data_IF_425073283052
#
_entry.id   IF_425073283052
#
_cell.length_a   1.000
_cell.length_b   1.000
_cell.length_c   1.000
_cell.angle_alpha   90.00
_cell.angle_beta   90.00
_cell.angle_gamma   90.00
#
_symmetry.space_group_name_H-M   'P 1'
#
loop_
_entity.id
_entity.type
_entity.pdbx_description
1 polymer ?
#
# COMPACT_ATOMS: atom_id res chain seq x y z
N UNK A 1 16.68 -32.84 -0.18
CA UNK A 1 16.78 -31.67 0.85
C UNK A 1 15.87 -31.30 1.24
N UNK A 2 14.79 -31.09 2.18
CA UNK A 2 13.56 -30.35 2.69
C UNK A 2 14.05 -29.35 3.84
N UNK A 3 14.20 -28.02 3.08
CA UNK A 3 14.53 -26.90 4.06
C UNK A 3 13.47 -26.46 4.39
N UNK A 4 12.77 -26.75 5.86
CA UNK A 4 11.67 -26.20 6.40
C UNK A 4 11.13 -24.93 6.08
N UNK A 5 9.52 -24.76 6.22
CA UNK A 5 8.84 -23.35 6.05
C UNK A 5 9.26 -22.15 7.41
N UNK A 6 10.90 -22.86 8.01
CA UNK A 6 10.51 -21.88 9.39
C UNK A 6 11.84 -20.93 8.52
N UNK A 7 12.59 -21.09 7.09
CA UNK A 7 13.60 -20.10 7.19
C UNK A 7 12.98 -18.80 6.27
N UNK A 8 11.61 -18.24 6.46
CA UNK A 8 11.22 -17.55 6.03
C UNK A 8 10.62 -16.54 7.01
N UNK A 9 10.58 -17.40 8.21
CA UNK A 9 10.06 -16.67 9.92
C UNK A 9 10.72 -15.48 9.49
N UNK A 10 11.59 -14.54 9.41
CA UNK A 10 11.75 -13.38 9.70
C UNK A 10 11.61 -12.05 9.05
N UNK A 11 11.10 -12.80 7.72
CA UNK A 11 10.34 -11.32 6.91
C UNK A 11 10.02 -10.18 7.69
N UNK A 12 8.53 -10.62 8.18
CA UNK A 12 7.70 -9.43 9.09
C UNK A 12 7.41 -9.82 9.98
N UNK A 13 8.21 -10.83 10.96
CA UNK A 13 7.68 -10.97 12.40
C UNK A 13 8.91 -9.92 13.04
N UNK A 14 9.81 -9.50 12.75
CA UNK A 14 10.94 -8.74 13.11
C UNK A 14 11.05 -7.41 13.67
N UNK A 15 10.30 -6.55 13.23
CA UNK A 15 9.86 -5.65 13.57
C UNK A 15 8.30 -4.69 13.62
N UNK A 16 8.43 -4.20 15.01
CA UNK A 16 7.01 -3.56 15.66
C UNK A 16 6.28 -2.69 14.33
N UNK A 17 6.26 -2.89 13.12
CA UNK A 17 5.51 -2.14 12.37
C UNK A 17 4.08 -3.65 12.18
N UNK A 18 3.25 -3.02 12.85
CA UNK A 18 1.76 -4.00 12.51
C UNK A 18 1.28 -3.48 11.45
N UNK A 19 1.42 -2.45 10.97
CA UNK A 19 1.31 -1.47 9.15
C UNK A 19 0.42 -2.66 8.29
N UNK A 20 1.36 -3.85 7.92
CA UNK A 20 -0.18 -4.25 6.92
C UNK A 20 0.00 -5.67 7.58
N UNK A 21 -0.26 -6.03 8.64
CA UNK A 21 -0.04 -7.49 8.94
C UNK A 21 -1.65 -7.47 8.85
N UNK A 22 -2.12 -8.74 9.24
CA UNK A 22 -3.77 -8.93 9.25
C UNK A 22 -4.11 -8.76 10.18
N UNK A 23 -5.28 -7.92 10.46
CA UNK A 23 -5.63 -7.50 11.58
C UNK A 23 -6.62 -9.01 12.43
N UNK A 24 -5.69 -9.97 12.80
CA UNK A 24 -6.29 -10.89 13.15
C UNK A 24 -6.57 -11.31 14.92
N UNK A 25 -7.79 -11.77 15.34
CA UNK A 25 -7.94 -12.13 16.50
C UNK A 25 -7.42 -13.54 16.82
N UNK A 26 -7.42 -14.27 15.96
CA UNK A 26 -7.26 -15.63 16.36
C UNK A 26 -6.61 -16.46 15.24
N UNK A 27 -5.53 -17.33 15.35
CA UNK A 27 -4.90 -18.35 14.03
C UNK A 27 -5.20 -19.17 14.54
N UNK A 28 -5.27 -20.00 13.72
CA UNK A 28 -5.83 -21.70 13.69
C UNK A 28 -4.99 -22.43 13.13
N UNK A 29 -4.39 -23.48 13.78
CA UNK A 29 -3.70 -23.91 12.65
C UNK A 29 -4.07 -25.55 12.80
N UNK A 30 -4.34 -26.11 11.50
CA UNK A 30 -4.73 -27.48 11.27
C UNK A 30 -3.97 -28.58 11.83
N UNK A 31 -4.03 -29.04 13.13
CA UNK A 31 -3.10 -29.89 13.73
C UNK A 31 -3.65 -31.20 13.53
N UNK A 32 -5.35 -31.36 13.64
CA UNK A 32 -5.99 -33.06 13.94
C UNK A 32 -7.11 -33.11 12.47
N UNK A 33 -7.17 -32.16 11.12
CA UNK A 33 -7.60 -32.23 10.24
C UNK A 33 -8.97 -31.69 10.43
N UNK A 34 -8.99 -31.34 11.40
CA UNK A 34 -10.77 -30.96 11.79
C UNK A 34 -11.34 -29.45 10.95
N UNK A 35 -10.05 -28.50 10.73
CA UNK A 35 -10.23 -27.49 10.18
C UNK A 35 -10.49 -27.71 8.73
N UNK A 36 -9.39 -28.73 7.73
CA UNK A 36 -9.47 -28.85 6.74
C UNK A 36 -11.28 -29.75 6.24
N UNK A 37 -11.60 -30.28 7.22
CA UNK A 37 -12.85 -31.40 7.10
C UNK A 37 -13.84 -30.23 7.17
N UNK A 38 -14.00 -29.56 8.36
CA UNK A 38 -14.96 -28.71 8.24
C UNK A 38 -15.14 -27.36 6.62
N UNK A 39 -13.50 -27.11 6.20
CA UNK A 39 -13.82 -26.23 5.08
C UNK A 39 -14.17 -27.36 3.72
N UNK A 40 -13.71 -28.22 3.47
CA UNK A 40 -14.28 -29.35 2.75
C UNK A 40 -15.63 -29.33 2.79
N UNK A 41 -16.14 -29.70 3.81
CA UNK A 41 -18.16 -29.67 4.26
C UNK A 41 -18.59 -28.64 3.83
N UNK A 42 -17.72 -27.53 3.90
CA UNK A 42 -18.40 -25.73 3.13
C UNK A 42 -17.68 -25.51 1.80
N UNK A 43 -17.72 -26.64 1.15
CA UNK A 43 -17.29 -26.71 -0.28
C UNK A 43 -16.38 -25.89 -1.18
N UNK A 44 -15.33 -25.70 -0.12
CA UNK A 44 -14.00 -24.95 0.04
C UNK A 44 -13.16 -26.20 -1.45
N UNK A 45 -13.12 -25.90 -2.43
CA UNK A 45 -12.07 -26.50 -3.18
C UNK A 45 -10.47 -26.35 -2.87
N UNK A 46 -10.00 -27.86 -3.64
CA UNK A 46 -8.31 -27.80 -3.50
C UNK A 46 -7.60 -27.73 -2.39
N UNK A 47 -7.91 -28.04 -1.34
CA UNK A 47 -7.59 -28.39 0.03
C UNK A 47 -6.67 -29.57 0.56
N UNK A 48 -6.85 -30.83 -0.50
CA UNK A 48 -5.60 -31.84 -0.43
C UNK A 48 -4.01 -31.55 -0.19
N UNK A 49 -3.69 -31.88 0.62
CA UNK A 49 -2.06 -32.52 0.97
C UNK A 49 -1.57 -30.22 1.29
N UNK A 50 -2.46 -30.08 1.62
CA UNK A 50 -2.12 -28.54 2.23
C UNK A 50 -2.34 -28.39 4.21
N UNK A 51 -1.12 -27.42 4.16
CA UNK A 51 -1.03 -27.53 5.51
C UNK A 51 -2.11 -26.17 5.92
N UNK A 52 -3.47 -25.96 6.45
CA UNK A 52 -4.11 -25.52 6.38
C UNK A 52 -4.08 -24.51 7.63
N UNK A 53 -4.28 -23.57 7.60
CA UNK A 53 -4.19 -22.15 8.58
C UNK A 53 -5.41 -21.36 8.60
N UNK A 54 -6.41 -21.12 9.37
CA UNK A 54 -7.30 -20.14 9.60
C UNK A 54 -7.25 -18.91 10.27
N UNK A 55 -7.29 -18.00 9.84
CA UNK A 55 -7.17 -16.70 10.10
C UNK A 55 -8.56 -15.79 11.00
N UNK A 56 -9.16 -16.05 11.49
CA UNK A 56 -10.52 -14.83 12.39
C UNK A 56 -9.79 -13.42 12.64
N UNK A 57 -10.82 -12.64 11.32
CA UNK A 57 -10.94 -11.27 11.48
C UNK A 57 -12.08 -10.11 11.75
N UNK A 58 -11.83 -9.44 12.18
CA UNK A 58 -12.95 -8.58 12.39
C UNK A 58 -13.58 -8.16 11.28
N UNK A 59 -14.79 -8.23 11.17
CA UNK A 59 -16.06 -7.48 9.89
C UNK A 59 -14.91 -5.96 9.15
N UNK A 60 -14.56 -6.42 8.01
CA UNK A 60 -13.85 -5.81 7.18
C UNK A 60 -14.30 -6.24 5.57
N UNK A 61 -14.25 -5.23 4.54
CA UNK A 61 -14.27 -5.61 3.24
C UNK A 61 -13.12 -5.75 2.87
N UNK A 62 -13.24 -6.80 1.85
CA UNK A 62 -11.72 -6.78 1.14
C UNK A 62 -11.88 -6.66 0.20
N UNK A 63 -10.99 -6.28 -0.76
CA UNK A 63 -10.58 -6.50 -2.03
C UNK A 63 -9.32 -6.70 -2.76
N UNK A 64 -9.55 -7.28 -4.10
CA UNK A 64 -7.88 -7.41 -4.98
C UNK A 64 -8.16 -5.92 -5.31
N UNK A 65 -6.26 -5.19 -5.74
CA UNK A 65 -6.35 -4.33 -6.45
C UNK A 65 -7.08 -4.34 -8.28
N UNK A 66 -7.57 -5.84 -8.45
CA UNK A 66 -8.24 -6.05 -10.11
C UNK A 66 -9.39 -5.68 -9.70
N UNK A 67 -10.48 -6.11 -8.73
CA UNK A 67 -11.70 -5.99 -8.26
C UNK A 67 -12.00 -4.29 -7.96
N UNK A 68 -11.34 -3.91 -6.84
CA UNK A 68 -11.09 -2.47 -6.61
C UNK A 68 -11.13 -1.89 -8.31
N UNK A 69 -10.30 -1.94 -8.94
CA UNK A 69 -10.37 -1.67 -10.52
C UNK A 69 -11.73 -1.68 -11.05
N UNK A 70 -11.93 -3.01 -11.29
CA UNK A 70 -13.53 -3.62 -11.73
C UNK A 70 -14.82 -3.08 -11.15
N UNK A 71 -14.58 -2.42 -10.29
CA UNK A 71 -16.26 -1.35 -9.87
C UNK A 71 -16.40 -0.13 -10.57
N UNK A 72 -15.15 0.17 -11.65
CA UNK A 72 -15.34 1.40 -12.20
C UNK A 72 -15.09 2.80 -11.36
N UNK A 73 -14.52 2.70 -10.66
CA UNK A 73 -14.65 3.85 -9.18
C UNK A 73 -14.16 5.16 -10.31
N UNK A 74 -13.33 5.20 -11.09
CA UNK A 74 -13.42 6.47 -12.13
C UNK A 74 -14.70 6.61 -12.44
N UNK A 75 -15.52 6.11 -12.22
CA UNK A 75 -16.93 6.67 -13.06
C UNK A 75 -17.65 7.24 -12.09
N UNK A 76 -17.39 6.60 -10.70
CA UNK A 76 -18.21 6.90 -9.35
C UNK A 76 -18.07 8.21 -8.52
N UNK A 77 -16.48 8.11 -8.77
CA UNK A 77 -15.89 9.45 -8.48
C UNK A 77 -15.31 10.28 -8.76
N UNK A 78 -15.26 11.56 -8.90
CA UNK A 78 -14.73 12.08 -9.22
C UNK A 78 -13.13 12.21 -9.56
N UNK A 79 -12.56 12.88 -10.53
CA UNK A 79 -10.72 12.67 -10.87
C UNK A 79 -10.08 12.93 -10.11
N UNK A 80 -10.85 13.98 -9.28
CA UNK A 80 -9.75 14.61 -7.72
C UNK A 80 -9.45 13.21 -6.79
N UNK A 81 -10.75 12.79 -5.93
CA UNK A 81 -10.66 11.55 -4.92
C UNK A 81 -10.27 10.17 -5.71
N UNK A 82 -10.89 10.06 -7.03
CA UNK A 82 -10.61 8.62 -7.22
C UNK A 82 -8.50 8.82 -7.60
N UNK A 83 -7.86 9.92 -8.25
CA UNK A 83 -6.63 9.84 -8.25
C UNK A 83 -6.03 10.24 -6.36
N UNK A 84 -6.55 10.81 -5.77
CA UNK A 84 -6.07 10.73 -4.33
C UNK A 84 -5.99 9.64 -3.71
N UNK A 85 -7.53 8.82 -4.05
CA UNK A 85 -7.55 7.30 -3.65
C UNK A 85 -6.26 6.35 -4.09
N UNK A 86 -6.10 6.41 -5.50
CA UNK A 86 -5.37 5.65 -6.25
C UNK A 86 -3.59 6.19 -5.39
N UNK A 87 -3.53 7.51 -5.27
CA UNK A 87 -2.00 8.18 -4.39
C UNK A 87 -1.64 7.37 -3.43
N UNK A 88 -3.00 7.35 -2.49
CA UNK A 88 -2.88 6.43 -1.31
C UNK A 88 -2.51 5.29 -0.92
N UNK A 89 -3.01 4.45 -1.66
CA UNK A 89 -2.94 3.06 -2.26
C UNK A 89 -1.33 2.60 -2.74
N UNK A 90 -1.08 3.13 -3.75
CA UNK A 90 0.51 3.63 -4.28
C UNK A 90 1.32 3.50 -2.95
N UNK A 91 1.10 4.82 -2.11
CA UNK A 91 2.39 5.02 -1.37
C UNK A 91 2.03 3.85 -0.12
N UNK A 92 0.94 3.38 0.02
CA UNK A 92 1.16 2.41 1.23
C UNK A 92 1.89 1.06 0.13
N UNK A 93 1.89 0.76 -1.09
CA UNK A 93 2.37 -0.14 -1.88
C UNK A 93 3.83 -0.12 -1.48
N UNK A 94 4.27 1.71 -1.60
CA UNK A 94 5.71 1.06 -2.34
C UNK A 94 6.44 1.20 -0.68
N UNK A 95 5.59 1.63 0.30
CA UNK A 95 6.29 1.53 1.81
C UNK A 95 6.14 -0.22 1.70
N UNK A 96 5.90 -1.16 1.50
CA UNK A 96 5.38 -2.17 1.88
C UNK A 96 6.81 -2.45 0.87
N UNK A 97 6.75 -2.56 -0.40
CA UNK A 97 7.62 -3.24 -1.26
C UNK A 97 9.14 -2.58 -0.48
N UNK A 98 9.12 -1.43 -0.65
CA UNK A 98 10.60 -1.05 0.30
C UNK A 98 10.97 -1.84 1.24
N UNK A 99 9.99 -2.25 2.45
CA UNK A 99 10.55 -3.06 3.38
C UNK A 99 10.81 -4.60 3.10
N UNK A 100 9.90 -5.33 2.20
CA UNK A 100 10.38 -6.58 1.26
C UNK A 100 12.02 -6.35 0.60
N UNK A 101 11.66 -5.25 0.10
CA UNK A 101 13.62 -4.69 -0.88
C UNK A 101 14.49 -5.29 0.54
N UNK A 102 14.48 -4.25 2.03
CA UNK A 102 15.15 -4.50 2.82
C UNK A 102 15.43 -6.19 3.17
N UNK A 103 13.92 -6.88 3.21
CA UNK A 103 14.51 -8.32 3.56
C UNK A 103 14.95 -9.17 2.28
N UNK A 104 15.38 -8.40 1.42
CA UNK A 104 16.10 -9.18 0.15
C UNK A 104 14.99 -9.75 -0.77
N UNK A 105 13.59 -9.41 -0.88
CA UNK A 105 12.77 -9.87 -2.17
C UNK A 105 13.27 -8.74 -2.80
N UNK A 106 13.43 -9.38 -4.38
CA UNK A 106 13.85 -9.12 -5.62
C UNK A 106 12.67 -8.72 -6.70
N UNK A 107 11.56 -9.84 -6.53
CA UNK A 107 10.30 -9.98 -7.35
C UNK A 107 8.83 -10.47 -7.07
N UNK A 108 8.37 -10.31 -7.43
CA UNK A 108 6.57 -10.78 -6.81
C UNK A 108 6.01 -11.03 -8.48
N UNK A 109 4.75 -11.87 -7.79
CA UNK A 109 3.49 -12.29 -8.93
C UNK A 109 3.04 -10.91 -9.51
N UNK A 110 2.90 -11.21 -11.03
CA UNK A 110 2.21 -10.12 -11.69
C UNK A 110 0.41 -10.33 -11.22
N UNK A 111 0.30 -10.99 -10.42
CA UNK A 111 -1.40 -11.38 -10.27
C UNK A 111 -2.03 -10.09 -8.88
N UNK A 112 -0.64 -9.82 -8.22
CA UNK A 112 -0.94 -8.96 -6.93
C UNK A 112 -1.72 -9.47 -5.49
N UNK A 113 -1.26 -11.13 -5.83
CA UNK A 113 -1.66 -11.91 -4.63
C UNK A 113 -1.48 -11.79 -3.11
N UNK A 114 -0.03 -11.04 -3.23
CA UNK A 114 0.55 -10.77 -2.11
C UNK A 114 -0.36 -9.52 -1.27
N UNK A 115 -0.84 -9.00 -1.93
CA UNK A 115 -1.26 -7.68 -0.85
C UNK A 115 -3.19 -7.68 -1.77
N UNK A 116 -3.74 -7.19 -0.31
CA UNK A 116 -5.10 -6.95 0.22
C UNK A 116 -5.57 -5.42 0.14
N UNK A 117 -7.03 -5.11 -0.15
CA UNK A 117 -6.89 -3.58 0.35
C UNK A 117 -8.33 -4.00 1.47
N UNK A 118 -8.07 -3.88 2.51
CA UNK A 118 -9.11 -3.43 3.75
C UNK A 118 -9.76 -2.53 3.85
N UNK A 119 -11.12 -2.32 3.75
CA UNK A 119 -12.10 -1.10 4.08
C UNK A 119 -12.66 -1.63 5.37
N UNK A 120 -13.07 -0.58 6.60
CA UNK A 120 -13.45 -0.57 8.09
C UNK A 120 -15.07 -0.78 7.27
N UNK A 121 -15.74 -1.81 7.83
CA UNK A 121 -17.20 -2.11 7.42
C UNK A 121 -17.50 -1.26 8.46
N UNK A 122 -18.43 -0.57 7.56
CA UNK A 122 -19.86 0.37 8.19
C UNK A 122 -21.23 0.13 7.75
N UNK A 123 -21.83 0.67 8.87
CA UNK A 123 -23.38 -0.21 8.02
C UNK A 123 -23.73 0.88 7.85
N UNK A 124 -23.15 2.45 7.35
CA UNK A 124 -24.16 3.40 6.50
C UNK A 124 -23.25 3.70 5.40
N UNK A 125 -23.47 2.67 4.15
CA UNK A 125 -23.09 2.03 2.71
C UNK A 125 -22.47 3.85 1.78
N UNK A 126 -22.84 4.56 2.16
CA UNK A 126 -22.18 6.20 1.70
C UNK A 126 -20.60 6.54 2.89
N UNK A 127 -20.90 5.86 3.58
CA UNK A 127 -19.43 6.41 4.12
C UNK A 127 -18.18 5.52 3.66
N UNK A 128 -18.38 4.31 3.96
CA UNK A 128 -17.61 3.16 3.64
C UNK A 128 -16.45 3.60 2.26
N UNK A 129 -16.86 4.33 1.11
CA UNK A 129 -16.06 5.10 -0.30
C UNK A 129 -15.22 6.18 0.25
N UNK A 130 -15.55 7.03 1.17
CA UNK A 130 -14.48 7.83 1.85
C UNK A 130 -13.83 7.60 2.44
N UNK A 131 -13.66 6.60 3.08
CA UNK A 131 -12.56 5.70 4.08
C UNK A 131 -11.31 5.23 2.98
N UNK A 132 -9.89 5.88 3.75
CA UNK A 132 -9.29 5.43 2.97
C UNK A 132 -8.81 3.65 3.14
N UNK A 133 -8.32 2.74 2.33
CA UNK A 133 -8.20 1.50 2.33
C UNK A 133 -6.83 1.32 3.42
N UNK A 134 -6.79 0.42 3.69
CA UNK A 134 -5.44 -0.09 4.71
C UNK A 134 -4.96 -1.28 3.61
N UNK A 135 -4.00 -1.40 3.58
CA UNK A 135 -2.93 -2.22 2.46
C UNK A 135 -2.69 -3.75 3.28
N UNK A 136 -3.09 -4.53 3.28
CA UNK A 136 -2.74 -6.03 3.88
C UNK A 136 -1.46 -6.23 3.03
N UNK A 137 -0.51 -7.20 3.39
CA UNK A 137 0.38 -8.11 3.42
C UNK A 137 0.03 -9.48 3.61
N UNK A 138 0.08 -10.17 2.76
CA UNK A 138 -0.06 -11.83 2.90
C UNK A 138 1.49 -12.74 2.74
N UNK A 139 2.43 -12.76 4.02
CA UNK A 139 3.61 -13.49 3.78
C UNK A 139 3.49 -15.09 3.18
N UNK A 140 2.47 -15.12 3.49
CA UNK A 140 2.06 -16.72 3.28
C UNK A 140 2.23 -17.28 1.37
N UNK A 141 1.83 -15.92 0.57
CA UNK A 141 1.60 -16.04 -0.61
C UNK A 141 2.70 -15.93 -1.13
N UNK A 142 4.34 -15.45 -0.21
CA UNK A 142 5.22 -15.39 -0.90
C UNK A 142 5.84 -16.77 -1.64
N UNK A 143 6.40 -17.12 -2.42
CA UNK A 143 7.07 -17.86 -2.92
C UNK A 143 5.78 -19.36 -3.02
N UNK A 144 4.95 -19.13 -2.36
CA UNK A 144 4.41 -20.40 -2.78
C UNK A 144 3.58 -21.14 -4.12
N UNK A 145 4.06 -20.54 -5.13
CA UNK A 145 3.88 -21.50 -6.56
C UNK A 145 5.27 -20.73 -7.07
N UNK A 146 6.38 -21.26 -6.47
CA UNK A 146 7.82 -21.72 -7.37
C UNK A 146 7.68 -23.07 -7.93
N UNK A 147 6.54 -23.61 -6.94
CA UNK A 147 5.90 -25.40 -7.58
C UNK A 147 5.16 -25.19 -8.75
N UNK A 148 4.64 -24.51 -8.69
CA UNK A 148 3.24 -24.59 -9.98
C UNK A 148 3.85 -23.82 -11.06
N UNK A 149 4.73 -23.04 -11.43
CA UNK A 149 5.01 -23.13 -12.72
C UNK A 149 4.49 -22.10 -13.65
N UNK A 150 2.92 -21.35 -13.66
CA UNK A 150 2.45 -20.50 -13.94
C UNK A 150 2.27 -18.89 -13.85
N UNK A 151 3.07 -18.32 -12.53
CA UNK A 151 3.11 -16.95 -12.11
C UNK A 151 4.25 -16.38 -13.32
N UNK A 152 4.16 -15.59 -13.81
CA UNK A 152 5.43 -14.37 -14.23
C UNK A 152 5.24 -13.89 -13.10
N UNK A 153 6.92 -13.57 -12.66
CA UNK A 153 7.66 -12.79 -11.88
C UNK A 153 7.93 -11.61 -11.95
N UNK A 154 7.83 -10.50 -11.60
CA UNK A 154 8.27 -9.14 -11.80
C UNK A 154 8.93 -8.68 -10.70
N UNK A 155 10.02 -7.66 -11.30
CA UNK A 155 11.02 -6.66 -10.03
C UNK A 155 9.54 -5.99 -9.53
N UNK A 156 10.36 -5.17 -8.56
CA UNK A 156 9.22 -3.94 -7.39
C UNK A 156 8.93 -2.97 -7.97
N UNK A 157 10.24 -2.93 -8.71
CA UNK A 157 9.71 -0.95 -9.40
C UNK A 157 8.27 -1.61 -10.86
N UNK A 158 8.73 -2.53 -11.36
CA UNK A 158 7.95 -2.96 -12.07
C UNK A 158 6.07 -3.36 -11.41
N UNK A 159 6.59 -4.08 -10.38
CA UNK A 159 5.07 -4.28 -9.66
C UNK A 159 4.14 -2.99 -9.39
N UNK A 160 5.04 -1.98 -8.91
CA UNK A 160 4.16 -0.99 -8.37
C UNK A 160 3.28 -0.03 -9.54
N UNK A 161 5.01 -0.16 -10.69
CA UNK A 161 4.31 0.51 -12.26
C UNK A 161 2.73 -0.38 -12.52
N UNK A 162 2.55 -1.46 -12.69
CA UNK A 162 1.46 -2.83 -12.47
C UNK A 162 -0.08 -1.77 -11.80
N UNK A 163 0.47 -2.19 -10.41
CA UNK A 163 -0.87 -1.95 -9.92
C UNK A 163 -1.62 0.19 -9.55
N UNK A 164 -0.08 1.31 -10.36
CA UNK A 164 -1.03 2.24 -11.04
C UNK A 164 -1.43 2.11 -11.88
N UNK A 165 -1.31 1.67 -13.23
CA UNK A 165 -1.88 1.27 -14.47
C UNK A 165 -3.24 0.86 -14.65
N UNK A 166 -2.95 -0.78 -13.10
CA UNK A 166 -4.45 -1.50 -13.07
C UNK A 166 -5.57 -0.69 -12.15
N UNK A 167 -4.77 0.25 -11.18
CA UNK A 167 -6.55 1.55 -10.73
C UNK A 167 -6.20 2.51 -11.19
N UNK A 168 -5.81 2.84 -12.70
CA UNK A 168 -5.63 3.90 -13.35
C UNK A 168 -6.78 3.55 -14.44
N UNK A 169 -6.51 2.18 -14.63
CA UNK A 169 -7.35 1.27 -15.99
C UNK A 169 -6.31 1.69 -17.07
N UNK A 170 -5.43 2.12 -16.96
CA UNK A 170 -4.03 2.37 -18.22
C UNK A 170 -3.88 0.37 -18.70
N UNK A 171 -3.65 0.37 -19.85
CA UNK A 171 -2.83 -0.96 -20.35
C UNK A 171 -1.28 -0.87 -19.58
N UNK A 172 -1.01 -2.11 -19.38
CA UNK A 172 0.70 -2.73 -19.24
C UNK A 172 1.02 -2.83 -20.41
N UNK A 173 2.32 -2.18 -21.20
CA UNK A 173 2.95 -2.22 -22.16
C UNK A 173 4.11 -2.27 -21.94
N UNK A 174 4.83 -1.59 -20.80
CA UNK A 174 5.98 -1.93 -19.96
C UNK A 174 6.45 -0.45 -19.96
N UNK A 175 5.44 0.51 -20.97
CA UNK A 175 5.94 2.31 -20.28
C UNK A 175 5.48 2.98 -19.31
N UNK A 176 6.03 4.08 -19.35
CA UNK A 176 5.12 5.15 -18.61
C UNK A 176 3.66 5.16 -18.72
N UNK A 177 2.53 5.03 -18.22
CA UNK A 177 1.07 5.40 -18.48
C UNK A 177 1.41 7.05 -18.81
N UNK A 178 0.45 7.39 -20.03
CA UNK A 178 0.07 8.95 -20.06
C UNK A 178 -1.40 9.11 -19.70
N UNK A 179 -0.96 9.41 -18.38
CA UNK A 179 -1.74 10.10 -17.32
C UNK A 179 -1.72 11.65 -17.91
N UNK A 180 -3.37 11.91 -17.48
CA UNK A 180 -3.84 13.51 -18.59
C UNK A 180 -3.99 14.25 -17.00
N UNK A 181 -3.81 15.68 -17.08
CA UNK A 181 -3.90 16.29 -16.00
C UNK A 181 -5.31 16.37 -15.54
N UNK A 182 -6.04 15.98 -14.57
CA UNK A 182 -7.25 16.24 -14.52
C UNK A 182 -7.21 16.38 -12.68
N UNK A 183 -6.83 16.29 -11.69
CA UNK A 183 -6.57 16.65 -11.16
C UNK A 183 -5.39 17.27 -10.48
N UNK A 184 -4.86 17.67 -8.87
CA UNK A 184 -3.56 18.37 -8.46
C UNK A 184 -2.80 16.66 -8.06
N UNK A 185 -3.41 15.75 -8.45
CA UNK A 185 -2.17 14.08 -7.74
C UNK A 185 -2.12 13.91 -9.15
N UNK A 186 -2.21 14.23 -10.34
CA UNK A 186 -2.22 13.51 -11.74
C UNK A 186 -0.40 13.70 -12.35
N UNK A 187 -0.34 15.34 -11.77
CA UNK A 187 1.58 15.43 -12.00
C UNK A 187 2.67 14.67 -11.04
N UNK A 188 1.74 13.93 -9.86
CA UNK A 188 2.39 13.20 -9.30
C UNK A 188 2.69 12.10 -9.49
N UNK A 189 1.31 11.32 -9.92
CA UNK A 189 1.05 10.70 -9.97
C UNK A 189 2.06 9.84 -11.27
N UNK A 190 2.05 10.93 -12.37
CA UNK A 190 3.21 11.01 -13.49
C UNK A 190 4.50 11.22 -13.02
N UNK A 191 4.64 11.25 -12.09
CA UNK A 191 6.07 12.03 -11.29
C UNK A 191 6.86 10.38 -10.79
N UNK A 192 5.83 9.97 -10.50
CA UNK A 192 5.82 8.34 -9.79
C UNK A 192 5.91 7.04 -10.57
N UNK A 193 5.24 7.75 -12.02
CA UNK A 193 5.33 6.59 -12.52
C UNK A 193 6.61 6.91 -13.29
N UNK A 194 7.31 7.76 -14.02
CA UNK A 194 8.77 7.92 -14.42
C UNK A 194 9.42 7.58 -13.57
N UNK A 195 9.51 8.06 -12.17
CA UNK A 195 10.55 7.27 -11.33
C UNK A 195 10.72 5.79 -11.37
N UNK A 196 9.70 4.40 -11.08
CA UNK A 196 9.43 3.36 -11.41
C UNK A 196 9.78 2.93 -12.36
N UNK A 197 9.72 3.34 -13.50
CA UNK A 197 10.49 3.28 -14.68
C UNK A 197 11.95 3.52 -14.75
N UNK A 198 12.44 4.53 -14.17
CA UNK A 198 14.44 3.96 -14.01
C UNK A 198 14.54 2.70 -13.67
N UNK A 199 14.16 1.96 -12.83
CA UNK A 199 14.16 1.21 -12.21
C UNK A 199 15.42 0.91 -11.46
N UNK A 200 15.69 1.88 -10.28
CA UNK A 200 16.73 2.21 -9.50
C UNK A 200 16.65 1.46 -8.15
N UNK A 201 17.51 0.94 -8.11
CA UNK A 201 17.74 0.64 -6.18
C UNK A 201 16.78 2.32 -5.58
N UNK A 202 17.12 3.24 -5.92
CA UNK A 202 16.72 4.43 -5.11
C UNK A 202 15.30 4.66 -5.75
N UNK A 203 14.57 3.87 -6.66
CA UNK A 203 13.38 4.70 -7.56
C UNK A 203 12.32 4.12 -6.49
N UNK A 204 12.17 3.44 -5.46
CA UNK A 204 10.85 3.12 -4.96
C UNK A 204 10.95 4.32 -3.59
N UNK A 205 12.05 4.53 -3.12
CA UNK A 205 11.90 5.75 -2.23
C UNK A 205 11.83 7.11 -3.05
N UNK A 206 12.29 7.30 -3.80
CA UNK A 206 11.80 8.56 -4.56
C UNK A 206 10.07 8.57 -4.94
N UNK A 207 9.99 7.81 -5.61
CA UNK A 207 8.28 7.63 -6.12
C UNK A 207 7.49 7.34 -4.55
N UNK A 208 7.90 6.78 -3.63
CA UNK A 208 7.01 6.85 -2.44
C UNK A 208 7.03 8.57 -1.49
N UNK A 209 8.39 9.29 -1.56
CA UNK A 209 8.76 10.71 -1.18
C UNK A 209 7.46 11.41 -2.10
N UNK A 210 7.63 11.56 -3.18
CA UNK A 210 6.76 12.09 -4.31
C UNK A 210 5.25 12.04 -4.16
N UNK A 211 5.23 11.29 -3.76
CA UNK A 211 3.36 10.51 -3.09
C UNK A 211 2.95 11.27 -1.76
N UNK A 212 3.82 11.24 -1.54
CA UNK A 212 3.70 12.13 -0.06
C UNK A 212 3.83 13.63 -0.19
N UNK A 213 4.66 13.98 -0.52
CA UNK A 213 4.79 15.26 -0.75
C UNK A 213 3.62 15.38 -1.50
N UNK A 214 2.82 15.20 -2.67
CA UNK A 214 1.51 15.01 -3.59
C UNK A 214 0.59 14.90 -1.98
N UNK A 215 0.34 14.29 -1.31
CA UNK A 215 -0.59 14.22 -0.26
C UNK A 215 -0.64 15.12 0.55
N UNK A 216 0.52 15.07 1.36
CA UNK A 216 0.63 16.20 2.61
C UNK A 216 1.58 18.02 2.23
N UNK A 217 1.64 17.52 1.59
CA UNK A 217 3.22 18.78 1.70
C UNK A 217 1.95 19.56 0.84
N UNK A 218 2.39 21.19 1.28
CA UNK A 218 1.27 22.35 0.92
C UNK A 218 2.15 22.82 -0.19
N UNK A 219 2.30 23.99 -0.18
CA UNK A 219 2.49 24.52 -1.74
C UNK A 219 4.06 24.52 -2.01
N UNK A 220 4.61 25.08 -3.25
CA UNK A 220 6.31 24.42 -3.25
C UNK A 220 7.04 25.53 -2.48
N UNK A 221 7.62 25.05 -2.15
CA UNK A 221 8.83 25.47 -1.01
C UNK A 221 10.02 26.18 -1.93
N UNK A 222 10.48 27.15 -1.96
CA UNK A 222 10.99 28.09 -2.92
C UNK A 222 12.26 27.85 -2.44
N UNK A 223 12.50 27.42 -1.29
CA UNK A 223 14.24 26.80 -0.64
C UNK A 223 14.24 26.08 0.68
N UNK A 224 15.29 25.91 0.94
CA UNK A 224 15.14 24.70 2.41
C UNK A 224 15.12 25.60 3.62
N UNK A 225 15.05 26.92 3.89
CA UNK A 225 14.65 27.72 4.84
C UNK A 225 13.29 27.66 4.76
N UNK A 226 12.50 27.59 3.53
CA UNK A 226 10.99 27.60 3.40
C UNK A 226 10.52 25.99 4.05
N UNK A 227 11.47 25.69 3.31
CA UNK A 227 10.87 23.77 3.63
C UNK A 227 10.79 23.16 4.95
N UNK A 228 11.75 23.90 5.49
CA UNK A 228 12.25 23.75 6.97
C UNK A 228 10.56 24.26 7.95
N UNK A 229 11.03 25.68 7.73
CA UNK A 229 9.67 26.20 8.59
C UNK A 229 8.07 25.44 8.20
N UNK A 230 7.83 25.45 6.82
CA UNK A 230 6.90 24.51 6.76
C UNK A 230 6.29 23.08 7.47
N UNK A 231 7.57 22.34 7.39
CA UNK A 231 7.83 21.07 8.17
C UNK A 231 7.56 21.31 9.19
N UNK A 232 8.40 22.30 10.53
CA UNK A 232 8.18 22.71 11.56
C UNK A 232 6.91 23.04 11.98
N UNK A 233 6.32 24.04 11.00
CA UNK A 233 4.35 23.84 11.14
C UNK A 233 3.62 22.91 11.44
N UNK A 234 4.18 22.02 10.05
CA UNK A 234 3.36 21.19 10.14
C UNK A 234 3.38 19.55 11.09
N UNK A 235 4.41 19.84 11.62
CA UNK A 235 4.76 19.13 12.62
C UNK A 235 3.88 19.30 13.99
N UNK A 236 4.33 20.78 14.86
CA UNK A 236 3.65 20.96 15.76
C UNK A 236 1.81 21.17 15.54
N UNK A 237 1.53 21.60 14.62
CA UNK A 237 -0.04 21.10 14.13
C UNK A 237 -0.21 19.69 14.36
N UNK A 238 0.18 18.39 13.95
CA UNK A 238 0.01 17.39 13.89
C UNK A 238 0.08 17.22 15.34
N UNK A 239 1.54 17.62 16.19
CA UNK A 239 1.45 17.23 17.13
C UNK A 239 0.34 17.10 18.21
N UNK A 240 0.19 18.18 18.01
CA UNK A 240 -1.36 19.53 18.81
C UNK A 240 -2.81 18.49 18.06
N UNK A 241 -2.91 18.14 17.29
CA UNK A 241 -3.91 17.67 17.10
C UNK A 241 -4.48 16.40 17.34
N UNK A 242 -2.79 15.69 17.59
CA UNK A 242 -2.64 14.09 18.33
C UNK A 242 -3.71 14.51 19.74
N UNK A 243 -2.53 15.42 20.62
CA UNK A 243 -2.52 15.58 21.96
C UNK A 243 -4.07 15.69 22.37
N UNK A 244 -4.56 17.07 20.90
CA UNK A 244 -6.12 16.78 21.56
C UNK A 244 -7.48 15.86 21.48
N UNK A 245 -6.58 14.69 20.21
CA UNK A 245 -7.32 13.66 20.25
C UNK A 245 -7.41 12.60 21.29
N UNK A 246 -6.09 12.59 21.90
CA UNK A 246 -5.88 11.59 23.03
C UNK A 246 -6.66 12.29 24.07
N UNK A 247 -6.71 13.69 24.16
CA UNK A 247 -7.72 13.82 25.53
C UNK A 247 -8.87 14.22 25.45
N UNK A 248 -9.54 14.10 23.97
CA UNK A 248 -10.90 14.55 23.60
C UNK A 248 -11.78 12.63 23.87
N UNK A 249 -11.09 11.94 23.14
CA UNK A 249 -11.64 10.42 22.76
C UNK A 249 -10.09 9.44 23.64
N UNK A 250 -9.90 9.00 24.41
CA UNK A 250 -9.26 8.08 25.43
C UNK A 250 -10.10 6.89 24.06
N UNK A 251 -9.00 6.12 23.80
CA UNK A 251 -8.77 4.62 23.28
C UNK A 251 -8.89 4.89 21.42
N UNK A 252 -9.13 6.54 21.59
CA UNK A 252 -8.93 6.49 19.97
C UNK A 252 -7.76 5.97 18.88
N UNK A 253 -8.19 5.52 17.91
CA UNK A 253 -6.63 4.46 17.21
C UNK A 253 -6.51 5.54 16.04
N UNK A 254 -5.22 6.04 16.21
CA UNK A 254 -4.87 6.35 14.38
C UNK A 254 -5.42 5.54 12.95
N UNK A 255 -6.18 5.96 12.44
CA UNK A 255 -6.40 5.32 10.81
C UNK A 255 -5.56 5.39 9.90
N UNK A 256 -5.38 4.73 9.32
CA UNK A 256 -4.38 4.17 8.06
C UNK A 256 -3.60 5.52 7.34
N UNK A 257 -4.19 6.36 7.63
CA UNK A 257 -4.13 7.94 6.57
C UNK A 257 -3.25 8.40 7.47
N UNK A 258 -3.92 9.01 8.95
CA UNK A 258 -3.22 9.49 9.72
C UNK A 258 -1.42 8.94 10.19
N UNK A 259 -1.16 7.65 10.11
CA UNK A 259 -0.08 6.91 10.07
C UNK A 259 0.98 7.45 9.59
N UNK A 260 0.43 7.04 8.38
CA UNK A 260 1.38 7.51 6.59
C UNK A 260 1.36 9.24 7.11
N UNK A 261 0.73 9.82 7.41
CA UNK A 261 0.89 11.39 7.49
C UNK A 261 1.95 11.93 8.44
N UNK A 262 1.93 11.29 9.94
CA UNK A 262 2.88 11.34 10.83
C UNK A 262 4.39 10.67 10.84
N UNK A 263 4.06 9.44 10.02
CA UNK A 263 5.28 8.74 9.16
C UNK A 263 6.00 9.48 8.35
N UNK A 264 5.22 10.04 7.61
CA UNK A 264 6.31 11.13 6.57
C UNK A 264 6.86 12.58 7.39
N UNK A 265 6.05 13.19 8.65
CA UNK A 265 6.49 14.03 9.05
C UNK A 265 7.73 14.44 10.12
N UNK A 266 7.43 12.84 10.03
CA UNK A 266 8.91 11.86 11.06
C UNK A 266 10.03 12.17 10.01
N UNK A 267 10.10 11.48 8.80
CA UNK A 267 10.56 10.88 7.87
C UNK A 267 11.35 11.96 7.21
N UNK A 268 10.52 12.77 6.98
CA UNK A 268 10.70 14.08 6.08
C UNK A 268 12.10 14.85 6.14
N UNK A 269 12.53 15.54 5.25
CA UNK A 269 13.46 16.37 5.57
C UNK A 269 13.71 17.61 4.46
N UNK A 270 13.63 19.06 4.57
CA UNK A 270 13.96 19.89 3.50
C UNK A 270 14.13 19.57 2.47
N UNK A 271 15.41 18.57 2.46
CA UNK A 271 15.83 18.56 1.10
C UNK A 271 14.94 17.35 0.38
N UNK A 272 14.33 16.81 0.81
CA UNK A 272 13.44 15.54 0.51
C UNK A 272 12.62 16.32 -0.52
N UNK A 273 11.92 16.87 0.45
CA UNK A 273 10.54 17.13 -0.06
C UNK A 273 10.71 18.53 -0.80
N UNK A 274 11.41 19.31 -1.05
CA UNK A 274 11.94 19.85 -2.17
C UNK A 274 12.29 19.40 -3.48
N UNK A 275 13.07 18.06 -3.33
CA UNK A 275 13.38 17.54 -4.42
C UNK A 275 11.77 16.31 -5.25
N UNK A 276 11.25 16.11 -3.80
CA UNK A 276 9.84 15.19 -4.52
C UNK A 276 9.12 16.53 -5.25
N UNK A 277 8.70 17.92 -4.94
CA UNK A 277 8.08 18.89 -5.30
C UNK A 277 8.66 19.09 -7.31
N UNK A 278 10.22 19.14 -6.77
CA UNK A 278 10.49 19.70 -8.12
C UNK A 278 10.27 18.12 -8.94
N UNK A 279 10.19 16.78 -8.94
CA UNK A 279 9.97 15.97 -9.71
C UNK A 279 8.50 15.98 -10.18
N UNK A 280 7.93 16.54 -9.61
CA UNK A 280 6.46 16.63 -9.68
C UNK A 280 5.75 17.55 -10.56
N UNK A 281 6.51 19.04 -10.67
CA UNK A 281 6.89 19.82 -11.67
C UNK A 281 7.30 19.42 -12.59
N UNK A 282 8.52 18.40 -12.89
CA UNK A 282 9.30 18.67 -13.61
C UNK A 282 8.39 17.25 -14.96
N UNK A 283 7.28 16.72 -14.20
CA UNK A 283 6.50 15.99 -14.84
C UNK A 283 5.40 16.89 -15.80
N UNK A 284 5.48 16.74 -16.89
CA UNK A 284 4.90 17.06 -18.33
C UNK A 284 3.63 16.61 -18.29
N UNK A 285 2.47 17.46 -18.21
CA UNK A 285 1.19 16.45 -19.00
C UNK A 285 0.77 17.22 -19.73
#
# INVERSE_FOLDING_TARGET
MIAPCSQYAPLMRRSGSQLFTLPGFLELEDQDGSISKFLHDTGTPNLDGRHTKVVALPRINLCSFHSLAAHHLNQRMDSNAHEQLVSFILLQLLAALKMLQSDGVESLSTNFKEFLLSYRFSPDSQAELWEFPRLIFLPETLGAEMESGGDELVGLCRYAMRALCTLLHHRMDGKTPPIKLRSRYSRALLACANILQEDKSSSLTKAKNVLEASLWAGEHCRGDVEARVWLDLARAECVDALLRQLVCEPGCRLGARERYRVEFLLSATPRSLIESQMAIRAANI
#
